data_IF_759515071128
#
_entry.id   IF_759515071128
#
_cell.length_a   1.000
_cell.length_b   1.000
_cell.length_c   1.000
_cell.angle_alpha   90.00
_cell.angle_beta   90.00
_cell.angle_gamma   90.00
#
_symmetry.space_group_name_H-M   'P 1'
#
loop_
_entity.id
_entity.type
_entity.pdbx_description
1 polymer ?
#
# COMPACT_ATOMS: atom_id res chain seq x y z
N UNK A 1 -9.38 -3.58 8.37
CA UNK A 1 -9.28 -2.82 9.93
C UNK A 1 -10.43 -1.85 10.02
N UNK A 2 -11.31 -1.95 11.06
CA UNK A 2 -11.92 -0.84 11.23
C UNK A 2 -11.43 -0.02 12.62
N UNK A 3 -11.47 1.48 12.72
CA UNK A 3 -11.18 2.26 13.84
C UNK A 3 -10.95 3.49 13.80
N UNK A 4 -11.01 4.36 14.47
CA UNK A 4 -10.53 5.75 14.48
C UNK A 4 -9.42 6.11 13.99
N UNK A 5 -8.87 6.56 13.13
CA UNK A 5 -7.53 7.14 12.13
C UNK A 5 -7.17 8.33 12.87
N UNK A 6 -6.06 8.72 14.12
CA UNK A 6 -5.71 9.61 14.44
C UNK A 6 -5.53 11.24 13.73
N UNK A 7 -4.57 10.87 12.62
CA UNK A 7 -3.89 11.54 11.67
C UNK A 7 -4.56 12.24 11.00
N UNK A 8 -5.75 11.59 10.13
CA UNK A 8 -7.21 11.95 9.64
C UNK A 8 -8.54 11.51 10.69
N UNK A 9 -9.03 12.57 11.57
CA UNK A 9 -10.26 12.21 12.78
C UNK A 9 -11.60 11.55 11.55
N UNK A 10 -11.29 10.53 11.29
CA UNK A 10 -12.67 9.95 10.84
C UNK A 10 -12.44 8.94 11.15
N UNK A 11 -14.24 7.89 11.32
CA UNK A 11 -14.08 6.53 11.06
C UNK A 11 -13.83 5.40 10.05
N UNK A 12 -12.94 4.91 9.79
CA UNK A 12 -12.80 4.01 8.97
C UNK A 12 -13.20 2.89 9.52
N UNK A 13 -14.01 2.22 8.44
CA UNK A 13 -14.44 0.46 7.90
C UNK A 13 -13.63 -0.34 7.51
N UNK A 14 -13.51 -1.64 7.59
CA UNK A 14 -12.98 -2.32 6.57
C UNK A 14 -13.56 -2.82 5.05
N UNK A 15 -13.27 -2.91 4.22
CA UNK A 15 -14.16 -3.08 2.62
C UNK A 15 -14.90 -3.91 2.61
N UNK A 16 -16.16 -4.47 2.50
CA UNK A 16 -16.92 -5.50 1.82
C UNK A 16 -16.26 -6.25 1.22
N UNK A 17 -16.34 -7.53 0.71
CA UNK A 17 -16.36 -8.32 -0.19
C UNK A 17 -16.91 -8.06 -1.56
N UNK A 18 -18.10 -7.13 -1.41
CA UNK A 18 -18.81 -7.33 -2.56
C UNK A 18 -18.14 -5.76 -3.10
N UNK A 19 -17.72 -5.08 -2.42
CA UNK A 19 -16.49 -3.70 -2.92
C UNK A 19 -15.96 -3.98 -3.64
N UNK A 20 -14.82 -4.74 -3.45
CA UNK A 20 -13.62 -5.34 -3.59
C UNK A 20 -13.63 -5.48 -5.06
N UNK A 21 -14.53 -5.74 -6.01
CA UNK A 21 -14.28 -5.88 -7.13
C UNK A 21 -14.70 -4.58 -8.05
N UNK A 22 -15.39 -3.32 -7.15
CA UNK A 22 -15.45 -2.52 -7.94
C UNK A 22 -14.25 -1.06 -7.69
N UNK A 23 -13.12 -1.59 -6.54
CA UNK A 23 -12.04 -0.55 -6.16
C UNK A 23 -11.08 -1.44 -6.83
N UNK A 24 -11.00 -2.67 -7.28
CA UNK A 24 -10.04 -3.41 -8.63
C UNK A 24 -10.13 -2.52 -9.41
N UNK A 25 -11.29 -2.38 -10.13
CA UNK A 25 -11.28 -1.62 -11.67
C UNK A 25 -11.65 -0.08 -11.50
N UNK A 26 -11.45 0.14 -10.55
CA UNK A 26 -10.81 1.93 -10.25
C UNK A 26 -9.61 2.21 -10.45
N UNK A 27 -8.39 1.41 -10.08
CA UNK A 27 -7.74 1.14 -10.65
C UNK A 27 -7.04 1.12 -12.38
N UNK A 28 -7.67 -0.53 -12.90
CA UNK A 28 -7.89 -0.51 -14.24
C UNK A 28 -8.22 1.52 -14.82
N UNK A 29 -9.19 1.59 -14.38
CA UNK A 29 -9.86 2.99 -14.78
C UNK A 29 -8.91 4.10 -14.59
N UNK A 30 -7.99 3.94 -13.23
CA UNK A 30 -7.25 5.61 -13.63
C UNK A 30 -6.24 5.05 -14.73
N UNK A 31 -5.38 3.60 -14.48
CA UNK A 31 -4.54 3.36 -15.53
C UNK A 31 -5.10 3.60 -17.37
N UNK A 32 -6.27 3.57 -17.88
CA UNK A 32 -6.74 4.35 -18.97
C UNK A 32 -6.75 6.11 -18.74
N UNK A 33 -7.13 6.21 -17.60
CA UNK A 33 -6.85 8.30 -17.86
C UNK A 33 -5.47 8.38 -17.69
N UNK A 34 -4.46 7.73 -17.19
CA UNK A 34 -3.14 8.16 -17.12
C UNK A 34 -3.06 7.81 -18.72
N UNK A 35 -3.52 6.35 -19.45
CA UNK A 35 -2.76 6.43 -21.15
C UNK A 35 -3.50 7.62 -21.75
N UNK A 36 -4.65 8.07 -21.20
CA UNK A 36 -5.07 8.98 -22.26
C UNK A 36 -4.59 10.48 -22.23
N UNK A 37 -3.76 10.90 -20.76
CA UNK A 37 -2.92 11.34 -21.19
C UNK A 37 -1.89 11.86 -21.39
N UNK A 38 -1.52 10.79 -22.37
CA UNK A 38 0.08 10.33 -22.54
C UNK A 38 0.83 9.80 -21.76
N UNK A 39 0.86 9.42 -20.30
CA UNK A 39 2.07 8.57 -20.01
C UNK A 39 2.57 7.53 -20.81
N UNK A 40 3.45 7.14 -20.70
CA UNK A 40 4.37 5.63 -21.17
C UNK A 40 4.19 4.96 -19.79
N UNK A 41 3.79 5.13 -18.88
CA UNK A 41 4.15 4.27 -17.61
C UNK A 41 3.26 4.21 -16.42
N UNK A 42 2.58 3.46 -15.78
CA UNK A 42 2.13 3.79 -14.01
C UNK A 42 2.68 2.81 -12.99
N UNK A 43 2.59 3.12 -12.06
CA UNK A 43 3.26 2.86 -10.67
C UNK A 43 2.18 2.39 -9.85
N UNK A 44 1.97 1.39 -9.88
CA UNK A 44 0.93 0.74 -8.83
C UNK A 44 1.27 0.84 -7.15
N UNK A 45 1.01 1.15 -6.08
CA UNK A 45 1.22 1.83 -4.83
C UNK A 45 0.86 0.35 -4.07
N UNK A 46 1.75 -0.54 -3.86
CA UNK A 46 1.42 -1.95 -2.85
C UNK A 46 2.48 -1.55 -1.49
N UNK A 47 3.09 -0.46 -0.90
CA UNK A 47 3.60 -0.61 0.04
C UNK A 47 2.79 0.38 1.25
N UNK A 48 3.85 0.80 1.99
CA UNK A 48 3.94 2.01 3.01
C UNK A 48 2.30 1.79 3.90
N UNK A 49 1.46 0.91 3.74
CA UNK A 49 0.08 1.10 4.66
C UNK A 49 -0.56 1.21 4.03
N UNK A 50 -0.63 1.87 2.86
CA UNK A 50 -1.86 1.90 1.93
C UNK A 50 -2.69 0.75 1.38
N UNK A 51 -3.96 1.03 0.66
CA UNK A 51 -4.87 -0.32 0.47
C UNK A 51 -4.23 -1.57 0.44
N UNK A 52 -3.41 -1.87 -0.66
CA UNK A 52 -3.08 -3.02 -1.37
C UNK A 52 -2.12 -3.76 0.11
N UNK A 53 -1.29 -2.51 0.65
CA UNK A 53 -0.57 -3.16 1.86
C UNK A 53 -1.23 -3.35 3.11
N UNK A 54 -1.91 -3.25 3.20
CA UNK A 54 -2.82 -3.34 4.11
C UNK A 54 -3.66 -4.98 3.86
N UNK A 55 -4.27 -5.29 2.72
CA UNK A 55 -4.81 -6.35 2.14
C UNK A 55 -3.60 -7.64 2.61
N UNK A 56 -2.05 -7.23 1.95
CA UNK A 56 -1.06 -7.89 2.39
C UNK A 56 -0.52 -8.14 3.52
N UNK A 57 -0.07 -7.24 4.24
CA UNK A 57 0.14 -7.11 5.60
C UNK A 57 -1.08 -8.10 6.68
N UNK A 58 -0.15 -9.22 7.38
CA UNK A 58 -0.61 -10.13 8.65
C UNK A 58 -1.06 -8.78 9.73
N UNK A 59 -0.58 -7.71 9.66
CA UNK A 59 -0.75 -7.07 10.99
C UNK A 59 -2.30 -6.07 11.00
N UNK A 60 -2.67 -5.80 9.58
CA UNK A 60 -3.68 -4.94 9.23
C UNK A 60 -4.75 -6.12 8.36
N UNK A 61 -4.59 -7.06 8.07
CA UNK A 61 -5.81 -8.08 7.64
C UNK A 61 -6.05 -8.80 8.10
N UNK A 62 -6.95 -8.76 9.12
CA UNK A 62 -7.83 -9.90 9.87
C UNK A 62 -9.04 -10.34 9.63
N UNK A 63 -9.21 -10.44 8.11
CA UNK A 63 -10.12 -11.03 7.23
C UNK A 63 -10.13 -12.62 7.76
N UNK A 64 -11.73 -12.89 7.70
CA UNK A 64 -12.02 -14.26 8.09
C UNK A 64 -12.62 -15.12 6.94
N UNK A 65 -12.79 -14.34 5.82
CA UNK A 65 -13.12 -14.71 4.45
C UNK A 65 -11.88 -15.14 3.46
N UNK A 66 -12.07 -15.63 2.37
CA UNK A 66 -11.41 -15.63 1.47
C UNK A 66 -9.83 -14.61 1.10
N UNK A 67 -9.86 -13.54 1.38
CA UNK A 67 -8.88 -12.32 1.42
C UNK A 67 -8.26 -11.77 2.61
N UNK A 68 -8.11 -13.41 3.46
CA UNK A 68 -7.87 -13.31 4.87
C UNK A 68 -6.97 -14.25 5.52
N UNK A 69 -6.31 -14.23 6.53
CA UNK A 69 -5.15 -15.46 6.88
C UNK A 69 -4.06 -15.94 6.19
N UNK A 70 -4.03 -16.90 5.29
CA UNK A 70 -2.99 -17.44 4.69
C UNK A 70 -2.51 -16.00 3.67
N UNK A 71 -1.52 -16.27 3.25
CA UNK A 71 -0.41 -15.46 2.13
C UNK A 71 -1.05 -15.10 0.91
N UNK A 72 -1.52 -16.58 0.47
CA UNK A 72 -2.15 -16.74 -0.78
C UNK A 72 -3.89 -15.87 -0.44
N UNK A 73 -4.43 -16.30 0.24
CA UNK A 73 -5.62 -15.22 0.22
C UNK A 73 -5.38 -13.86 0.48
N UNK A 74 -3.94 -13.56 1.00
CA UNK A 74 -4.08 -12.03 0.80
C UNK A 74 -3.84 -11.84 0.18
N UNK A 75 -2.86 -12.28 -0.66
CA UNK A 75 -2.68 -11.68 -2.43
C UNK A 75 -3.91 -11.40 -3.07
N UNK A 76 -4.69 -12.26 -2.94
CA UNK A 76 -6.18 -12.13 -3.86
C UNK A 76 -6.19 -10.99 -4.04
N UNK A 77 -6.73 -10.24 -3.34
CA UNK A 77 -7.00 -8.66 -3.86
C UNK A 77 -5.91 -7.81 -4.71
N UNK A 78 -4.18 -8.19 -4.52
CA UNK A 78 -3.46 -7.62 -5.63
C UNK A 78 -4.03 -8.17 -7.01
N UNK A 79 -4.23 -9.39 -6.86
CA UNK A 79 -4.68 -10.58 -8.16
C UNK A 79 -5.16 -9.74 -8.57
N UNK A 80 -6.55 -9.01 -8.16
CA UNK A 80 -7.41 -8.52 -8.80
C UNK A 80 -7.36 -7.05 -9.19
N UNK A 81 -6.22 -6.69 -8.31
CA UNK A 81 -5.75 -5.15 -9.07
C UNK A 81 -5.10 -5.31 -10.29
N UNK A 82 -4.20 -6.23 -10.14
CA UNK A 82 -2.89 -6.84 -11.45
C UNK A 82 -4.01 -6.62 -12.35
N UNK A 83 -4.76 -7.79 -12.31
CA UNK A 83 -5.71 -8.17 -13.66
C UNK A 83 -6.56 -6.85 -14.21
N UNK A 84 -6.91 -5.95 -13.49
CA UNK A 84 -8.13 -4.97 -13.69
C UNK A 84 -6.60 -3.42 -14.73
N UNK A 85 -5.23 -3.90 -14.06
CA UNK A 85 -4.32 -2.67 -14.29
C UNK A 85 -4.00 -3.69 -16.08
N UNK A 86 -3.24 -4.37 -16.03
CA UNK A 86 -2.72 -5.13 -17.36
C UNK A 86 -3.35 -5.21 -18.38
N UNK A 87 -4.75 -5.72 -18.31
CA UNK A 87 -6.15 -5.00 -19.07
C UNK A 87 -5.84 -3.58 -19.50
N UNK A 88 -6.20 -2.87 -18.57
CA UNK A 88 -6.16 -1.25 -19.06
C UNK A 88 -4.81 -1.08 -19.99
N UNK A 89 -3.28 -1.27 -19.55
CA UNK A 89 -1.95 -0.90 -19.42
C UNK A 89 -1.92 -1.58 -21.39
N UNK A 90 -2.71 -2.28 -21.37
CA UNK A 90 -2.41 -3.24 -22.90
C UNK A 90 -1.09 -3.17 -22.94
N UNK A 91 -0.39 -3.45 -24.42
CA UNK A 91 1.08 -3.47 -24.53
C UNK A 91 1.64 -2.08 -24.95
N UNK A 92 1.06 -1.36 -24.51
CA UNK A 92 1.70 0.50 -24.93
C UNK A 92 2.10 1.05 -23.31
N UNK A 93 2.00 0.74 -22.73
CA UNK A 93 2.06 1.05 -21.27
C UNK A 93 2.88 0.14 -20.46
N UNK A 94 4.07 0.20 -20.07
CA UNK A 94 4.68 0.14 -18.67
C UNK A 94 3.78 0.36 -17.50
N UNK A 95 3.93 -1.08 -17.01
CA UNK A 95 3.41 -0.87 -14.85
C UNK A 95 4.24 -1.64 -14.23
N UNK A 96 4.93 -0.59 -13.31
CA UNK A 96 5.33 -0.89 -12.33
C UNK A 96 4.69 -0.89 -10.87
N UNK A 97 5.51 -1.85 -9.86
CA UNK A 97 4.72 -1.88 -8.62
C UNK A 97 5.79 -1.50 -7.72
N UNK A 98 5.63 -0.62 -6.93
CA UNK A 98 5.73 -0.04 -5.44
C UNK A 98 5.47 -1.28 -4.43
N UNK A 99 6.33 -2.20 -3.91
CA UNK A 99 5.74 -3.15 -2.67
C UNK A 99 6.98 -2.67 -1.32
N UNK A 100 6.56 -3.60 -0.31
CA UNK A 100 7.51 -2.99 0.99
C UNK A 100 8.50 -4.94 0.61
N UNK A 101 9.57 -4.77 1.15
CA UNK A 101 10.73 -5.81 1.55
C UNK A 101 10.28 -6.20 2.55
N UNK A 102 9.98 -5.57 4.04
CA UNK A 102 9.06 -5.78 5.03
C UNK A 102 8.82 -4.83 5.39
N UNK A 103 7.58 -4.61 6.70
CA UNK A 103 6.56 -3.57 6.76
C UNK A 103 7.65 -2.79 8.04
N UNK A 104 8.75 -3.64 9.07
CA UNK A 104 9.13 -3.07 9.50
C UNK A 104 9.01 -2.53 11.25
N UNK A 105 8.12 -3.41 11.75
CA UNK A 105 7.57 -3.79 12.67
C UNK A 105 6.97 -5.22 12.86
N UNK A 106 7.53 -5.73 14.28
CA UNK A 106 6.56 -6.84 15.21
C UNK A 106 5.14 -6.87 14.18
N UNK A 107 4.94 -8.58 13.72
CA UNK A 107 3.84 -8.67 13.10
C UNK A 107 3.31 -8.37 11.87
N UNK A 108 4.28 -7.34 11.23
CA UNK A 108 4.16 -7.23 9.98
C UNK A 108 4.75 -7.93 8.69
N UNK A 109 4.20 -8.02 7.71
CA UNK A 109 5.28 -8.37 6.61
C UNK A 109 6.68 -8.70 6.58
N UNK A 110 7.29 -10.09 6.51
CA UNK A 110 8.79 -10.30 6.29
C UNK A 110 9.13 -10.36 5.31
N UNK A 111 10.25 -10.61 4.88
CA UNK A 111 10.73 -10.82 4.06
C UNK A 111 10.71 -12.19 2.99
N UNK A 112 10.31 -12.98 3.43
CA UNK A 112 10.20 -14.36 3.21
C UNK A 112 8.82 -14.19 2.46
N UNK A 113 7.66 -13.85 3.31
CA UNK A 113 6.15 -13.34 2.49
C UNK A 113 6.55 -12.55 1.39
N UNK A 114 7.58 -11.39 1.54
CA UNK A 114 7.66 -10.57 0.24
C UNK A 114 7.91 -11.06 -1.08
N UNK A 115 8.97 -11.94 -0.72
CA UNK A 115 9.75 -12.64 -2.31
C UNK A 115 8.46 -13.53 -2.42
N UNK A 116 7.90 -14.17 -1.90
CA UNK A 116 6.32 -14.84 -2.83
C UNK A 116 5.72 -13.83 -3.47
N UNK A 117 5.33 -12.80 -2.74
CA UNK A 117 4.52 -11.41 -3.22
C UNK A 117 5.14 -10.71 -4.55
N UNK A 118 6.90 -10.71 -4.68
CA UNK A 118 7.72 -10.48 -5.55
C UNK A 118 7.00 -11.37 -6.70
N UNK A 119 7.23 -12.66 -6.83
CA UNK A 119 6.71 -13.78 -7.79
C UNK A 119 5.85 -13.63 -8.20
N UNK A 120 4.88 -13.30 -7.53
CA UNK A 120 3.40 -13.27 -7.73
C UNK A 120 3.03 -11.91 -8.62
N UNK A 121 3.67 -10.57 -8.94
CA UNK A 121 3.78 -9.19 -9.26
C UNK A 121 4.34 -9.65 -10.33
N UNK A 122 4.95 -10.36 -11.13
CA UNK A 122 6.22 -10.68 -12.01
C UNK A 122 5.09 -11.88 -12.68
N UNK A 123 4.71 -13.17 -11.85
CA UNK A 123 3.58 -13.66 -13.12
C UNK A 123 2.59 -13.42 -13.61
N UNK A 124 1.81 -11.63 -12.74
CA UNK A 124 0.97 -11.16 -13.24
C UNK A 124 0.98 -10.07 -14.00
N UNK A 125 2.58 -10.02 -14.61
CA UNK A 125 2.71 -9.24 -15.82
C UNK A 125 3.76 -8.16 -15.29
N UNK A 126 3.98 -7.64 -14.05
CA UNK A 126 4.84 -5.92 -13.43
C UNK A 126 6.03 -6.49 -14.26
N UNK A 127 6.61 -5.54 -15.07
CA UNK A 127 7.72 -5.22 -15.47
C UNK A 127 8.82 -5.08 -14.80
N UNK A 128 8.91 -3.97 -13.69
CA UNK A 128 9.70 -3.89 -12.47
C UNK A 128 9.26 -3.67 -11.28
N UNK A 129 9.76 -3.73 -10.16
CA UNK A 129 9.36 -3.72 -8.68
C UNK A 129 10.10 -2.93 -8.28
N UNK A 130 9.80 -1.71 -7.44
CA UNK A 130 10.12 -0.47 -7.07
C UNK A 130 9.98 -1.06 -5.31
N UNK A 131 11.24 -1.36 -4.99
CA UNK A 131 11.42 -1.83 -3.88
C UNK A 131 11.79 -0.72 -2.40
N UNK A 132 11.26 -1.04 -2.14
CA UNK A 132 10.82 0.36 -0.38
C UNK A 132 10.28 -0.94 1.05
N UNK A 133 10.27 0.27 1.92
CA UNK A 133 9.53 -0.57 3.46
C UNK A 133 9.11 0.40 4.26
N UNK A 134 8.12 -0.17 5.52
CA UNK A 134 7.82 0.67 6.32
C UNK A 134 6.34 0.74 6.32
N UNK A 135 6.04 1.43 6.85
CA UNK A 135 4.43 1.37 6.79
C UNK A 135 4.18 3.23 7.65
N UNK A 136 3.57 3.91 7.40
CA UNK A 136 3.26 5.91 7.94
C UNK A 136 2.91 5.61 8.93
N UNK A 137 1.97 4.67 9.47
CA UNK A 137 1.17 5.33 10.39
C UNK A 137 1.81 4.52 11.63
N UNK A 138 2.69 3.34 11.55
CA UNK A 138 3.85 2.47 12.65
C UNK A 138 5.15 2.38 12.59
N UNK A 139 5.85 2.90 11.28
CA UNK A 139 7.31 2.92 10.91
C UNK A 139 7.54 3.72 9.99
N UNK A 140 7.48 4.60 10.06
CA UNK A 140 7.90 6.25 8.88
C UNK A 140 8.93 6.01 8.52
N UNK A 141 9.74 6.19 9.80
CA UNK A 141 11.34 6.25 10.00
C UNK A 141 11.74 4.81 9.07
N UNK A 142 11.24 3.84 7.83
CA UNK A 142 11.40 2.97 7.80
C UNK A 142 11.05 3.47 6.03
N UNK A 143 10.88 4.51 5.98
CA UNK A 143 10.18 5.04 4.57
C UNK A 143 10.79 5.92 3.85
N UNK A 144 11.62 6.59 5.11
CA UNK A 144 12.51 8.00 4.80
C UNK A 144 13.68 7.37 5.18
N UNK A 145 14.61 7.62 4.53
CA UNK A 145 16.18 7.86 4.72
C UNK A 145 16.53 9.57 5.03
N UNK A 146 17.40 8.90 6.47
CA UNK A 146 18.80 10.09 6.85
C UNK A 146 17.38 10.83 8.18
N UNK A 147 17.70 12.05 8.39
CA UNK A 147 17.16 12.35 9.99
C UNK A 147 15.97 12.80 9.53
N UNK A 148 14.92 12.98 10.32
CA UNK A 148 13.73 13.17 10.12
C UNK A 148 13.60 14.39 10.60
N UNK A 149 13.01 15.17 9.42
CA UNK A 149 12.59 16.70 9.46
C UNK A 149 11.77 17.07 10.04
N UNK A 150 11.78 17.14 11.22
CA UNK A 150 10.90 16.80 12.91
C UNK A 150 10.78 18.80 12.91
N UNK A 151 11.92 19.50 12.56
CA UNK A 151 11.29 21.15 12.44
C UNK A 151 10.29 21.15 11.33
N UNK A 152 10.69 20.94 10.29
CA UNK A 152 9.08 21.43 9.23
C UNK A 152 8.34 20.42 9.26
N UNK A 153 8.09 19.23 9.97
CA UNK A 153 7.01 18.58 10.19
C UNK A 153 6.13 19.22 11.22
N UNK A 154 6.57 19.88 12.10
CA UNK A 154 6.34 20.23 13.40
C UNK A 154 5.34 21.72 13.12
N UNK A 155 6.53 22.37 12.04
CA UNK A 155 6.33 23.91 11.58
C UNK A 155 4.66 24.37 11.37
N UNK A 156 4.14 23.35 10.55
CA UNK A 156 2.81 23.36 9.86
C UNK A 156 1.66 22.45 10.61
N UNK A 157 2.22 22.23 12.45
CA UNK A 157 1.14 21.21 13.11
C UNK A 157 0.51 22.18 13.99
N UNK A 158 -0.50 22.58 13.83
CA UNK A 158 -1.92 23.71 14.08
C UNK A 158 -1.94 23.33 15.80
N UNK A 159 -1.80 21.96 16.69
CA UNK A 159 -1.93 21.04 18.00
C UNK A 159 -0.58 21.19 17.99
N UNK A 160 -0.67 22.02 19.63
CA UNK A 160 0.49 22.13 20.68
C UNK A 160 1.43 20.64 21.28
N UNK A 161 -0.11 19.65 21.79
CA UNK A 161 0.28 18.44 22.07
C UNK A 161 0.77 17.73 21.04
N UNK A 162 0.50 17.50 19.83
CA UNK A 162 1.08 16.87 18.78
C UNK A 162 2.31 17.12 18.68
N UNK A 163 2.58 18.85 17.85
CA UNK A 163 3.66 18.86 18.12
C UNK A 163 4.79 18.72 18.70
N UNK A 164 4.34 18.67 20.27
CA UNK A 164 5.24 18.58 21.65
C UNK A 164 5.55 16.93 21.30
N UNK A 165 4.42 15.96 21.35
CA UNK A 165 4.45 14.28 20.90
C UNK A 165 5.89 14.16 19.62
N UNK A 166 5.64 14.40 18.53
CA UNK A 166 6.41 14.03 17.62
C UNK A 166 7.82 14.88 18.01
N UNK A 167 8.34 15.97 18.85
CA UNK A 167 9.41 16.71 18.95
C UNK A 167 10.02 15.36 20.24
N UNK A 168 9.19 14.96 20.86
CA UNK A 168 10.18 13.76 22.09
C UNK A 168 10.13 12.35 21.21
N UNK A 169 9.56 12.07 20.04
CA UNK A 169 9.61 10.87 19.60
C UNK A 169 10.95 10.73 18.66
N UNK A 170 11.15 11.80 18.19
CA UNK A 170 12.63 11.95 17.27
C UNK A 170 14.04 12.24 18.16
#
# INVERSE_FOLDING_TARGET
>A
SSGFNLYSPTFVRGLRKDELPAMAKAYGRSVNLAREAGFDAVEIHAGHGYLISQFLSPYTNHRKDEYGGSLENRMRFMDMVMEEVMQAAGSDMAVLVKMNMRDGFKGGMEIDETMQVAKRLVQDGAQALVLSGGFVSKAPMYVMRGEMPIKTMTHYMNCWWLKYGVRMAG
#
